data_IF_634497644107
#
_entry.id   IF_634497644107
#
_cell.length_a   1.000
_cell.length_b   1.000
_cell.length_c   1.000
_cell.angle_alpha   90.00
_cell.angle_beta   90.00
_cell.angle_gamma   90.00
#
_symmetry.space_group_name_H-M   'P 1'
#
loop_
_entity.id
_entity.type
_entity.pdbx_description
1 polymer ?
#
# COMPACT_ATOMS: atom_id res chain seq x y z
N UNK A 1 1.18 7.73 24.76
CA UNK A 1 0.92 8.16 23.71
C UNK A 1 1.67 9.43 23.60
N UNK A 2 2.28 9.47 22.32
CA UNK A 2 3.63 10.62 22.28
C UNK A 2 2.67 11.60 21.61
N UNK A 3 2.90 13.26 22.00
CA UNK A 3 2.29 14.33 21.68
C UNK A 3 3.62 15.16 21.02
N UNK A 4 3.52 15.38 19.68
CA UNK A 4 3.99 15.79 18.91
C UNK A 4 3.74 17.76 19.29
N UNK A 5 4.75 17.74 19.66
CA UNK A 5 5.30 19.13 20.61
C UNK A 5 5.10 20.59 19.56
N UNK A 6 4.27 21.03 18.62
CA UNK A 6 4.30 21.99 18.01
C UNK A 6 4.81 23.50 18.82
N UNK A 7 5.23 23.95 17.87
CA UNK A 7 5.75 25.48 18.53
C UNK A 7 5.97 26.24 16.92
N UNK A 8 5.38 27.60 17.00
CA UNK A 8 5.65 28.76 16.09
C UNK A 8 7.19 29.54 16.23
N UNK A 9 7.74 29.65 15.50
CA UNK A 9 8.90 29.86 15.39
C UNK A 9 9.15 30.90 14.07
N UNK A 10 9.43 32.78 14.62
CA UNK A 10 9.37 33.54 13.23
C UNK A 10 8.49 33.00 12.27
N UNK A 11 6.55 32.74 12.77
CA UNK A 11 5.92 32.47 12.13
C UNK A 11 5.68 31.08 11.34
N UNK A 12 6.76 30.20 11.12
CA UNK A 12 6.86 29.07 10.63
C UNK A 12 6.33 27.69 12.08
N UNK A 13 5.66 27.21 11.62
CA UNK A 13 5.05 25.59 12.47
C UNK A 13 6.29 25.17 12.47
N UNK A 14 7.28 24.58 13.87
CA UNK A 14 8.30 23.75 13.63
C UNK A 14 7.45 22.30 14.54
N UNK A 15 7.58 21.61 14.30
CA UNK A 15 6.96 20.05 14.96
C UNK A 15 8.13 19.87 15.34
N UNK A 16 8.55 19.51 16.99
CA UNK A 16 9.64 18.51 17.63
C UNK A 16 9.01 17.00 18.26
N UNK A 17 9.11 16.47 18.39
CA UNK A 17 8.98 14.92 18.64
C UNK A 17 8.91 13.80 18.16
N UNK A 18 8.74 12.67 18.58
CA UNK A 18 9.05 10.85 17.73
C UNK A 18 7.68 11.11 16.94
N UNK A 19 7.48 10.70 16.12
CA UNK A 19 6.37 9.72 15.70
C UNK A 19 7.07 8.30 16.10
N UNK A 20 5.98 8.23 17.21
CA UNK A 20 5.94 6.47 17.85
C UNK A 20 4.86 5.78 17.16
N UNK A 21 5.59 4.97 16.30
CA UNK A 21 4.64 4.56 15.40
C UNK A 21 3.85 3.14 16.38
N UNK A 22 2.15 3.11 16.21
CA UNK A 22 1.85 1.96 17.40
C UNK A 22 2.09 0.73 16.71
N UNK A 23 2.16 0.01 15.69
CA UNK A 23 2.69 -0.74 14.82
C UNK A 23 3.39 -0.94 13.64
N UNK A 24 4.34 -2.04 13.28
CA UNK A 24 4.79 -2.13 12.30
C UNK A 24 4.55 -3.41 11.95
N UNK A 25 4.63 -3.81 10.72
CA UNK A 25 4.81 -4.95 9.90
C UNK A 25 5.26 -4.96 8.56
N UNK A 26 6.39 -5.89 8.40
CA UNK A 26 6.77 -5.69 7.29
C UNK A 26 7.20 -7.50 6.75
N UNK A 27 7.09 -7.23 5.67
CA UNK A 27 6.89 -8.77 4.96
C UNK A 27 6.45 -9.12 3.80
N UNK A 28 6.42 -10.77 3.43
CA UNK A 28 5.82 -10.68 2.07
C UNK A 28 4.41 -10.97 2.21
N UNK A 29 3.11 -10.63 1.09
CA UNK A 29 2.21 -10.55 1.43
C UNK A 29 1.73 -12.08 0.75
N UNK A 30 0.38 -12.69 1.51
CA UNK A 30 0.21 -13.85 0.84
C UNK A 30 -0.43 -13.51 -0.55
N UNK A 31 0.19 -14.01 -1.81
CA UNK A 31 -0.27 -13.65 -2.79
C UNK A 31 -0.59 -14.82 -3.75
N UNK A 32 -1.70 -14.42 -5.12
CA UNK A 32 -2.26 -15.34 -5.72
C UNK A 32 -1.19 -16.35 -6.58
N UNK A 33 -0.97 -17.58 -7.18
CA UNK A 33 0.25 -18.18 -7.65
C UNK A 33 1.13 -17.11 -8.80
N UNK A 34 0.62 -16.49 -9.45
CA UNK A 34 1.21 -15.39 -10.30
C UNK A 34 1.68 -14.70 -10.17
N UNK A 35 1.59 -13.87 -8.39
CA UNK A 35 1.72 -12.96 -8.62
C UNK A 35 2.91 -12.37 -6.77
N UNK A 36 4.01 -11.80 -6.60
CA UNK A 36 4.76 -11.73 -5.81
C UNK A 36 4.38 -9.96 -5.51
N UNK A 37 3.94 -9.95 -3.79
CA UNK A 37 3.64 -8.54 -3.12
C UNK A 37 4.76 -8.83 -1.71
N UNK A 38 5.52 -7.24 -1.42
CA UNK A 38 5.74 -7.13 -0.42
C UNK A 38 5.82 -5.74 0.14
N UNK A 39 5.96 -5.64 1.34
CA UNK A 39 6.22 -4.03 1.84
C UNK A 39 6.31 -3.76 3.20
N UNK A 40 6.08 -2.43 3.61
CA UNK A 40 6.09 -2.49 4.88
C UNK A 40 4.76 -1.37 5.44
N UNK A 41 4.36 -1.61 6.44
CA UNK A 41 3.03 -1.20 7.01
C UNK A 41 3.76 -0.39 7.96
N UNK A 42 3.35 0.84 8.23
CA UNK A 42 3.30 1.47 9.91
C UNK A 42 1.91 1.83 10.57
N UNK A 43 1.63 2.28 10.99
CA UNK A 43 0.65 2.13 11.84
C UNK A 43 0.77 3.54 12.88
N UNK A 44 -0.10 4.84 12.81
CA UNK A 44 0.46 6.27 13.13
C UNK A 44 -1.19 6.29 13.27
N UNK A 45 -1.37 6.25 14.90
CA UNK A 45 -3.00 6.12 15.68
C UNK A 45 -4.06 5.49 14.32
N UNK A 46 -4.66 6.19 14.03
CA UNK A 46 -5.90 5.58 12.53
C UNK A 46 -5.20 5.79 11.75
N UNK A 47 -4.25 5.90 10.95
CA UNK A 47 -3.29 6.11 9.84
C UNK A 47 -2.51 5.00 9.58
N UNK A 48 -2.55 4.37 8.04
CA UNK A 48 -1.43 3.42 7.77
C UNK A 48 -0.66 4.24 6.78
N UNK A 49 0.49 4.23 6.82
CA UNK A 49 1.56 4.41 5.88
C UNK A 49 2.24 3.61 5.41
N UNK A 50 2.92 3.56 3.90
CA UNK A 50 3.59 1.99 3.80
C UNK A 50 4.27 2.35 2.39
N UNK A 51 5.22 1.19 2.58
CA UNK A 51 5.58 1.06 1.13
C UNK A 51 5.49 -0.40 0.70
N UNK A 52 5.25 -0.59 -0.74
CA UNK A 52 4.31 -1.44 -1.06
C UNK A 52 5.32 -2.01 -2.37
N UNK A 53 5.69 -2.80 -2.80
CA UNK A 53 6.30 -3.65 -3.56
C UNK A 53 4.95 -4.79 -4.86
N UNK A 54 5.01 -4.66 -5.79
CA UNK A 54 4.56 -6.11 -6.74
C UNK A 54 4.99 -6.42 -7.57
N UNK A 55 5.10 -7.48 -8.12
CA UNK A 55 5.64 -7.95 -9.84
C UNK A 55 4.73 -9.42 -9.95
N UNK A 56 4.84 -9.31 -10.88
CA UNK A 56 4.36 -10.70 -11.89
C UNK A 56 5.07 -11.92 -12.13
N UNK A 57 4.98 -12.85 -11.85
CA UNK A 57 5.87 -13.82 -11.94
C UNK A 57 5.93 -14.05 -13.79
N UNK A 58 6.82 -14.60 -14.11
CA UNK A 58 7.13 -14.73 -15.45
C UNK A 58 6.30 -15.33 -16.26
N UNK A 59 5.32 -14.91 -17.54
CA UNK A 59 4.50 -15.83 -17.95
C UNK A 59 3.41 -15.33 -17.42
N UNK A 60 2.96 -14.33 -16.55
CA UNK A 60 1.82 -13.64 -16.04
C UNK A 60 1.76 -12.45 -16.25
N UNK A 61 0.48 -12.01 -16.86
CA UNK A 61 0.41 -10.54 -17.13
C UNK A 61 -1.10 -10.58 -16.37
N UNK A 62 -1.26 -9.12 -16.05
CA UNK A 62 -2.91 -7.84 -15.61
C UNK A 62 -3.15 -7.50 -16.91
N UNK A 63 -4.08 -7.96 -17.16
CA UNK A 63 -5.02 -7.29 -18.42
C UNK A 63 -4.81 -6.05 -18.44
N UNK A 64 -5.13 -5.20 -19.42
CA UNK A 64 -5.63 -3.61 -19.16
C UNK A 64 -6.99 -3.41 -19.06
N UNK A 65 -7.31 -2.40 -18.43
CA UNK A 65 -8.61 -2.27 -18.06
C UNK A 65 -9.43 -3.05 -16.95
N UNK A 66 -8.89 -3.54 -16.40
CA UNK A 66 -9.51 -5.25 -15.35
C UNK A 66 -8.96 -5.37 -14.08
N UNK A 67 -9.77 -5.31 -13.41
CA UNK A 67 -9.57 -5.42 -11.99
C UNK A 67 -9.25 -6.80 -11.17
N UNK A 68 -7.87 -6.74 -10.82
CA UNK A 68 -7.13 -8.03 -10.38
C UNK A 68 -7.09 -8.42 -9.48
N UNK A 69 -7.50 -9.63 -8.61
CA UNK A 69 -7.05 -10.04 -7.14
C UNK A 69 -5.71 -10.25 -7.52
N UNK A 70 -5.17 -9.90 -6.61
CA UNK A 70 -3.50 -10.41 -6.80
C UNK A 70 -3.26 -11.20 -5.50
N UNK A 71 -3.86 -10.57 -4.36
CA UNK A 71 -3.55 -11.18 -2.87
C UNK A 71 -5.13 -11.29 -2.45
N UNK A 72 -5.59 -12.87 -1.43
CA UNK A 72 -6.73 -12.78 -1.71
C UNK A 72 -7.21 -12.17 -0.28
N UNK A 73 -8.01 -12.57 0.26
CA UNK A 73 -8.68 -12.27 1.63
C UNK A 73 -7.85 -12.10 2.54
N UNK A 74 -7.49 -11.68 3.70
CA UNK A 74 -6.94 -11.84 4.84
C UNK A 74 -5.10 -11.81 4.62
N UNK A 75 -4.82 -11.46 3.16
CA UNK A 75 -3.15 -10.80 2.90
C UNK A 75 -2.39 -10.07 3.69
N UNK A 76 -3.56 -8.66 3.69
CA UNK A 76 -3.24 -7.48 4.66
C UNK A 76 -3.76 -8.25 6.19
N UNK A 77 -2.00 -8.00 6.76
CA UNK A 77 -2.82 -8.45 8.52
C UNK A 77 -3.68 -7.38 9.27
N UNK A 78 -4.63 -7.91 9.81
CA UNK A 78 -6.16 -7.40 9.99
C UNK A 78 -5.84 -5.85 11.10
N UNK A 79 -4.86 -5.73 11.83
CA UNK A 79 -4.15 -4.39 12.45
C UNK A 79 -3.96 -3.35 11.09
N UNK A 80 -3.54 -3.76 10.20
CA UNK A 80 -3.63 -2.66 9.12
C UNK A 80 -4.34 -2.71 7.70
N UNK A 81 -5.63 -3.46 8.04
CA UNK A 81 -6.54 -3.48 7.42
C UNK A 81 -7.36 -2.04 6.82
N UNK A 82 -7.54 -1.36 5.85
CA UNK A 82 -8.63 -0.19 6.27
C UNK A 82 -10.22 -0.57 6.56
N UNK A 83 -11.03 0.04 7.19
CA UNK A 83 -12.33 -0.59 7.72
C UNK A 83 -12.95 0.05 6.42
N UNK A 84 -13.00 0.23 5.13
CA UNK A 84 -13.66 0.50 4.20
C UNK A 84 -12.54 0.20 2.72
N UNK A 85 -13.20 -0.48 1.73
CA UNK A 85 -11.88 -0.29 0.34
C UNK A 85 -11.79 0.51 -0.10
N UNK A 86 -9.96 1.04 0.06
CA UNK A 86 -9.11 2.23 -0.33
C UNK A 86 -8.69 2.05 -1.85
N UNK A 87 -8.60 2.82 -2.73
CA UNK A 87 -7.99 2.79 -3.53
C UNK A 87 -6.81 3.80 -3.76
N UNK A 88 -5.86 3.67 -4.57
CA UNK A 88 -4.84 4.60 -4.86
C UNK A 88 -3.94 4.42 -6.19
N UNK A 89 -3.95 5.79 -6.97
CA UNK A 89 -2.91 5.85 -8.13
C UNK A 89 -2.32 5.34 -8.37
N UNK A 90 -1.63 4.64 -8.77
CA UNK A 90 -0.09 3.85 -8.79
C UNK A 90 0.52 4.40 -10.18
N UNK A 91 1.85 4.97 -10.51
CA UNK A 91 2.56 4.70 -11.77
C UNK A 91 2.81 3.75 -11.88
N UNK A 92 3.08 2.74 -13.04
CA UNK A 92 3.64 1.84 -13.56
C UNK A 92 4.55 2.05 -14.39
N UNK A 93 5.69 1.31 -14.12
CA UNK A 93 6.95 1.74 -15.31
C UNK A 93 6.20 0.38 -16.83
N UNK A 94 6.58 1.11 -17.78
CA UNK A 94 5.76 0.30 -18.80
C UNK A 94 4.41 0.28 -19.13
N UNK A 95 3.62 1.02 -18.31
CA UNK A 95 1.99 0.64 -18.14
C UNK A 95 1.77 2.13 -18.17
N UNK A 96 2.63 3.33 -17.66
CA UNK A 96 1.73 4.78 -17.38
C UNK A 96 1.40 4.66 -16.00
N UNK A 97 -0.30 4.08 -15.88
CA UNK A 97 -1.14 4.62 -14.54
C UNK A 97 -1.76 3.31 -14.45
N UNK A 98 -2.09 3.20 -12.95
CA UNK A 98 -3.07 2.52 -12.44
C UNK A 98 -3.68 2.84 -11.20
N UNK A 99 -4.60 1.83 -10.78
CA UNK A 99 -4.94 1.84 -9.64
C UNK A 99 -4.91 0.98 -8.62
N UNK A 100 -4.32 0.77 -7.23
CA UNK A 100 -4.32 -1.03 -6.69
C UNK A 100 -5.45 -0.29 -5.54
N UNK A 101 -6.03 -1.36 -5.19
CA UNK A 101 -7.05 -1.39 -3.92
C UNK A 101 -6.55 -2.02 -2.96
N UNK A 102 -6.76 -1.82 -1.54
CA UNK A 102 -6.46 -2.36 -0.52
C UNK A 102 -7.77 -2.29 0.22
N UNK A 103 -8.66 -3.74 0.59
CA UNK A 103 -10.06 -3.72 0.55
C UNK A 103 -10.14 -4.18 2.13
N UNK A 104 -11.15 -4.10 2.60
CA UNK A 104 -11.22 -4.41 4.24
C UNK A 104 -11.46 -5.51 4.62
N UNK A 105 -11.90 -6.72 3.55
CA UNK A 105 -11.27 -7.85 3.82
C UNK A 105 -9.83 -8.10 3.76
N UNK A 106 -8.86 -7.58 3.28
CA UNK A 106 -7.73 -7.62 3.66
C UNK A 106 -6.89 -7.84 2.17
N UNK A 107 -7.82 -8.19 1.51
CA UNK A 107 -7.30 -8.50 -0.12
C UNK A 107 -6.74 -7.60 -1.03
N UNK A 108 -5.92 -7.58 -1.69
CA UNK A 108 -5.59 -6.48 -2.66
C UNK A 108 -5.63 -6.81 -3.63
N UNK A 109 -6.44 -5.72 -4.33
CA UNK A 109 -6.64 -5.75 -6.17
C UNK A 109 -5.70 -4.42 -7.00
N UNK A 110 -5.74 -4.54 -8.32
CA UNK A 110 -4.69 -4.05 -9.00
C UNK A 110 -5.67 -3.58 -10.43
N UNK A 111 -5.73 -2.33 -10.78
CA UNK A 111 -6.17 -2.34 -12.37
C UNK A 111 -5.64 -1.87 -12.89
N UNK A 112 -4.64 -1.81 -13.91
CA UNK A 112 -3.54 -1.26 -15.22
C UNK A 112 -4.34 -0.65 -15.90
N UNK A 113 -3.92 0.60 -16.78
CA UNK A 113 -4.53 1.24 -17.65
C UNK A 113 -3.70 0.88 -19.21
N UNK A 114 -2.86 -0.25 -19.25
CA UNK A 114 -2.08 -0.97 -20.27
C UNK A 114 -1.96 -2.52 -19.43
N UNK A 115 -1.29 -3.31 -20.66
CA UNK A 115 -1.46 -4.20 -19.85
C UNK A 115 0.35 -4.62 -19.12
N UNK A 116 -0.28 -5.17 -17.86
CA UNK A 116 1.42 -5.23 -17.13
C UNK A 116 1.89 -6.45 -17.02
N UNK A 117 2.93 -7.01 -17.24
CA UNK A 117 3.83 -8.21 -16.86
C UNK A 117 5.26 -7.87 -16.93
N UNK A 118 5.79 -8.81 -15.92
CA UNK A 118 6.55 -8.65 -15.73
C UNK A 118 7.74 -8.61 -14.16
N UNK A 119 9.07 -8.76 -13.94
CA UNK A 119 9.31 -8.96 -12.44
C UNK A 119 9.59 -7.54 -12.01
N UNK A 120 8.74 -6.26 -12.70
CA UNK A 120 8.97 -5.32 -12.33
C UNK A 120 8.53 -4.74 -11.04
N UNK A 121 9.05 -4.40 -9.93
CA UNK A 121 8.91 -4.00 -8.69
C UNK A 121 8.67 -2.25 -8.96
N UNK A 122 7.33 -2.25 -9.02
CA UNK A 122 6.33 -0.81 -8.76
C UNK A 122 6.46 -0.42 -7.29
N UNK A 123 7.56 0.43 -6.83
CA UNK A 123 7.57 0.65 -5.40
C UNK A 123 6.14 2.30 -5.01
N UNK A 124 5.73 1.43 -4.80
CA UNK A 124 3.91 2.28 -4.27
C UNK A 124 4.24 2.84 -2.77
N UNK A 125 4.13 4.08 -2.21
CA UNK A 125 3.84 4.85 -0.84
C UNK A 125 2.29 4.17 -0.89
N UNK A 126 2.41 3.96 -0.27
CA UNK A 126 0.64 3.63 0.60
C UNK A 126 0.68 4.89 1.79
N UNK A 127 -0.79 5.14 1.43
CA UNK A 127 -1.41 6.38 2.73
C UNK A 127 -3.14 5.56 2.63
N UNK A 128 -3.75 5.09 4.12
CA UNK A 128 -4.95 4.92 4.18
C UNK A 128 -5.37 4.86 5.78
N UNK A 129 -6.67 5.66 6.12
CA UNK A 129 -6.74 5.72 7.06
C UNK A 129 -7.37 4.28 7.81
N UNK A 130 -7.44 3.62 9.22
CA UNK A 130 -7.84 2.83 9.81
C UNK A 130 -8.48 2.96 10.86
N UNK A 131 -9.68 2.60 11.18
CA UNK A 131 -10.10 3.11 12.56
C UNK A 131 -9.95 2.48 13.77
#
# INVERSE_FOLDING_TARGET
MAQLKSTTVNGNLSVTGNFNFNSVWGGTFTCNSGYNASGTLWKIGNLVIGNFTFATKSGVSIHSWNWTTICPAGAIPSAFRPNVNRSQYIALQGVGAGSMSFNADGSIGINCYGEFGGPWAGGLQIIYPIN
#
